data_IF_821330729386
#
_entry.id   IF_821330729386
#
_cell.length_a   1.000
_cell.length_b   1.000
_cell.length_c   1.000
_cell.angle_alpha   90.00
_cell.angle_beta   90.00
_cell.angle_gamma   90.00
#
_symmetry.space_group_name_H-M   'P 1'
#
loop_
_entity.id
_entity.type
_entity.pdbx_description
1 polymer ?
#
# COMPACT_ATOMS: atom_id res chain seq x y z
N UNK A 1 13.13 16.73 -15.47
CA UNK A 1 14.75 16.96 -14.94
C UNK A 1 15.59 15.64 -14.65
N UNK A 2 15.62 15.98 -13.00
CA UNK A 2 16.63 15.44 -12.41
C UNK A 2 16.62 13.62 -12.58
N UNK A 3 15.07 12.59 -13.06
CA UNK A 3 15.16 11.17 -13.43
C UNK A 3 16.09 10.91 -15.05
N UNK A 4 15.93 12.23 -15.44
CA UNK A 4 16.31 11.67 -17.06
C UNK A 4 18.10 11.91 -17.46
N UNK A 5 18.73 12.64 -16.34
CA UNK A 5 20.34 13.45 -16.23
C UNK A 5 21.05 12.72 -15.87
N UNK A 6 20.36 11.94 -14.80
CA UNK A 6 20.91 11.03 -13.63
C UNK A 6 21.87 9.57 -14.13
N UNK A 7 22.56 8.88 -13.32
CA UNK A 7 22.45 7.52 -13.09
C UNK A 7 21.76 6.46 -13.04
N UNK A 8 21.01 5.22 -13.56
CA UNK A 8 20.48 4.85 -12.67
C UNK A 8 20.55 4.27 -10.92
N UNK A 9 21.48 4.32 -11.08
CA UNK A 9 21.59 4.13 -9.52
C UNK A 9 21.90 4.93 -8.44
N UNK A 10 21.73 6.41 -9.25
CA UNK A 10 21.07 7.59 -7.88
C UNK A 10 19.63 7.62 -8.14
N UNK A 11 18.86 7.43 -9.42
CA UNK A 11 18.06 7.78 -9.36
C UNK A 11 16.62 6.57 -8.66
N UNK A 12 17.44 5.15 -8.66
CA UNK A 12 16.92 4.58 -7.67
C UNK A 12 17.10 4.59 -6.37
N UNK A 13 17.83 5.35 -5.74
CA UNK A 13 18.17 6.01 -4.31
C UNK A 13 17.27 7.15 -3.89
N UNK A 14 17.09 7.95 -5.07
CA UNK A 14 16.48 9.51 -4.91
C UNK A 14 14.77 8.40 -5.09
N UNK A 15 14.37 7.84 -5.89
CA UNK A 15 13.17 7.22 -5.84
C UNK A 15 12.81 6.22 -4.63
N UNK A 16 13.46 5.48 -4.20
CA UNK A 16 13.49 5.16 -2.85
C UNK A 16 13.03 6.06 -1.95
N UNK A 17 14.09 7.17 -1.37
CA UNK A 17 13.72 7.97 -0.20
C UNK A 17 12.54 9.12 -0.74
N UNK A 18 12.29 9.35 -1.73
CA UNK A 18 11.02 10.07 -1.91
C UNK A 18 9.78 9.51 -2.12
N UNK A 19 9.66 7.97 -2.30
CA UNK A 19 8.59 7.51 -1.63
C UNK A 19 8.57 7.06 -0.60
N UNK A 20 9.13 7.63 0.19
CA UNK A 20 9.47 7.40 2.00
C UNK A 20 9.83 6.29 2.25
N UNK A 21 10.34 5.08 2.00
CA UNK A 21 11.33 4.49 2.19
C UNK A 21 12.84 4.71 2.67
N UNK A 22 13.67 3.87 3.91
CA UNK A 22 14.87 4.14 3.93
C UNK A 22 15.88 2.85 4.40
N UNK A 23 17.33 2.47 4.22
CA UNK A 23 17.85 1.61 4.98
C UNK A 23 17.83 1.70 6.57
N UNK A 24 18.22 0.77 6.78
CA UNK A 24 18.31 0.40 8.57
C UNK A 24 19.35 1.86 8.47
N UNK A 25 19.54 2.23 9.59
CA UNK A 25 19.67 3.43 10.46
C UNK A 25 21.35 2.56 11.11
N UNK A 26 22.16 3.09 10.52
CA UNK A 26 23.88 2.15 10.66
C UNK A 26 24.23 3.14 11.98
N UNK A 27 23.95 3.93 12.29
CA UNK A 27 24.65 4.77 13.35
C UNK A 27 23.49 5.79 14.23
N UNK A 28 23.48 5.37 15.31
CA UNK A 28 22.67 6.08 16.58
C UNK A 28 22.23 8.01 16.63
N UNK A 29 21.68 8.36 16.87
CA UNK A 29 22.21 10.14 16.66
C UNK A 29 23.05 10.03 18.32
N UNK A 30 22.73 9.42 18.73
CA UNK A 30 23.93 9.70 20.23
C UNK A 30 24.94 9.81 19.89
N UNK A 31 25.74 8.81 18.71
CA UNK A 31 26.75 8.96 18.59
C UNK A 31 27.73 10.11 17.42
N UNK A 32 26.17 10.54 16.85
CA UNK A 32 26.80 11.17 15.81
C UNK A 32 26.67 12.70 16.61
N UNK A 33 25.72 12.86 17.49
CA UNK A 33 25.56 13.99 18.31
C UNK A 33 27.14 14.53 18.72
N UNK A 34 27.74 13.13 19.52
CA UNK A 34 29.13 13.05 19.83
C UNK A 34 30.33 13.17 19.16
N UNK A 35 30.11 12.82 18.02
CA UNK A 35 30.86 13.24 17.04
C UNK A 35 31.09 14.28 16.40
N UNK A 36 30.10 14.99 16.52
CA UNK A 36 29.89 16.55 15.91
C UNK A 36 30.57 17.62 16.73
N UNK A 37 29.98 17.40 18.18
CA UNK A 37 30.18 17.83 19.72
C UNK A 37 32.13 17.92 19.89
N UNK A 38 32.61 16.51 19.84
CA UNK A 38 34.25 17.09 19.14
C UNK A 38 34.65 17.57 18.36
N UNK A 39 34.38 17.39 16.88
CA UNK A 39 34.43 17.82 16.13
C UNK A 39 34.27 19.75 16.06
N UNK A 40 33.42 20.09 16.47
CA UNK A 40 33.46 21.63 16.57
C UNK A 40 34.00 22.11 17.98
N UNK A 41 34.41 21.50 18.55
CA UNK A 41 35.01 21.84 19.81
C UNK A 41 34.22 22.49 20.86
N UNK A 42 33.02 22.75 20.92
CA UNK A 42 32.04 23.37 21.62
C UNK A 42 31.38 22.37 23.06
N UNK A 43 31.28 22.99 24.02
CA UNK A 43 30.95 22.38 25.35
C UNK A 43 29.54 21.95 25.08
N UNK A 44 29.42 20.89 25.71
CA UNK A 44 28.23 19.88 25.65
C UNK A 44 26.65 21.04 26.02
N UNK A 45 26.76 21.79 26.96
CA UNK A 45 25.49 22.87 27.18
C UNK A 45 25.10 23.61 26.10
N UNK A 46 26.40 24.14 25.72
CA UNK A 46 26.10 25.11 24.28
C UNK A 46 25.26 23.95 23.29
N UNK A 47 26.41 22.93 22.68
CA UNK A 47 25.66 22.21 21.50
C UNK A 47 24.55 21.57 21.99
N UNK A 48 23.82 21.26 23.41
CA UNK A 48 22.50 20.97 23.58
C UNK A 48 21.41 22.60 23.44
N UNK A 49 21.80 23.61 23.88
CA UNK A 49 21.28 24.65 23.64
C UNK A 49 21.27 25.24 22.07
N UNK A 50 22.00 25.12 21.31
CA UNK A 50 22.03 25.18 19.86
C UNK A 50 20.88 24.06 19.27
N UNK A 51 20.80 22.95 19.26
CA UNK A 51 19.69 22.00 19.09
C UNK A 51 18.27 22.30 19.71
N UNK A 52 18.35 22.60 21.11
CA UNK A 52 17.06 23.40 21.22
C UNK A 52 16.28 24.88 20.28
N UNK A 53 17.49 25.28 20.50
CA UNK A 53 17.16 26.19 19.74
C UNK A 53 16.52 26.07 18.03
N UNK A 54 17.70 25.44 17.60
CA UNK A 54 17.47 24.83 16.04
C UNK A 54 15.95 24.07 15.83
N UNK A 55 15.76 23.00 16.82
CA UNK A 55 14.74 22.06 16.77
C UNK A 55 15.10 20.88 15.54
N UNK A 56 15.92 20.52 14.98
CA UNK A 56 16.36 19.94 13.88
C UNK A 56 17.91 18.98 14.13
N UNK A 57 17.92 18.02 14.26
CA UNK A 57 19.36 17.63 14.56
C UNK A 57 20.37 17.31 13.36
N UNK A 58 19.74 17.23 12.37
CA UNK A 58 20.53 16.92 11.06
C UNK A 58 20.95 18.17 10.70
N UNK A 59 20.14 19.63 10.77
CA UNK A 59 19.96 20.73 10.61
C UNK A 59 21.86 21.37 11.70
N UNK A 60 21.31 21.60 13.00
CA UNK A 60 22.24 21.42 14.10
C UNK A 60 23.55 20.56 13.52
N UNK A 61 23.91 19.47 13.21
CA UNK A 61 24.80 18.63 12.68
C UNK A 61 25.61 19.52 11.27
N UNK A 62 24.33 19.61 10.96
CA UNK A 62 25.51 20.72 9.59
C UNK A 62 26.22 21.83 9.55
N UNK A 63 25.24 22.75 10.44
CA UNK A 63 25.77 23.83 11.26
C UNK A 63 27.18 23.79 11.88
N UNK A 64 27.25 23.28 13.02
CA UNK A 64 27.99 23.36 14.02
C UNK A 64 28.89 22.49 13.49
N UNK A 65 29.21 21.87 12.72
CA UNK A 65 30.69 20.63 12.18
C UNK A 65 31.27 21.67 11.32
N UNK A 66 32.71 22.43 11.85
CA UNK A 66 33.40 23.09 11.05
C UNK A 66 33.31 22.47 9.64
N UNK A 67 33.29 23.74 8.60
CA UNK A 67 33.96 24.05 7.17
C UNK A 67 35.49 23.54 7.18
N UNK A 68 36.04 22.51 6.20
CA UNK A 68 37.11 22.54 6.04
C UNK A 68 37.92 23.60 5.26
N UNK A 69 38.85 23.99 5.77
CA UNK A 69 39.53 25.31 5.05
C UNK A 69 39.68 25.21 3.23
N UNK A 70 40.17 23.80 3.44
CA UNK A 70 40.51 23.64 1.80
C UNK A 70 39.81 23.40 0.94
N UNK A 71 39.34 24.07 0.24
CA UNK A 71 37.82 23.79 -0.64
C UNK A 71 38.51 23.21 -1.91
N UNK A 72 39.29 22.97 -2.03
CA UNK A 72 40.66 22.60 -3.26
C UNK A 72 40.34 21.12 -3.56
N UNK A 73 39.35 20.56 -2.75
CA UNK A 73 39.39 18.83 -2.87
C UNK A 73 37.89 18.43 -2.84
N UNK A 74 36.79 19.55 -2.89
CA UNK A 74 35.25 18.69 -3.37
C UNK A 74 35.23 18.01 -4.54
N UNK A 75 35.07 16.61 -4.15
CA UNK A 75 34.74 15.39 -4.86
C UNK A 75 33.30 15.39 -4.88
N UNK A 76 32.61 16.34 -6.28
CA UNK A 76 31.34 15.72 -6.55
C UNK A 76 30.96 14.04 -6.44
N UNK A 77 30.54 13.21 -5.37
CA UNK A 77 30.05 12.17 -5.89
C UNK A 77 28.72 11.77 -6.00
N UNK A 78 28.48 10.80 -6.89
CA UNK A 78 27.32 10.41 -7.67
C UNK A 78 26.96 10.14 -6.00
N UNK A 79 25.18 10.44 -5.61
CA UNK A 79 24.37 10.18 -4.55
C UNK A 79 24.72 8.71 -4.43
N UNK A 80 24.15 7.49 -5.13
CA UNK A 80 24.52 6.25 -4.60
C UNK A 80 25.93 5.87 -3.64
N UNK A 81 27.07 6.58 -4.22
CA UNK A 81 28.05 6.55 -3.52
C UNK A 81 28.01 6.78 -2.10
N UNK A 82 27.18 8.19 -1.75
CA UNK A 82 27.19 8.83 -0.61
C UNK A 82 25.78 7.73 0.39
N UNK A 83 25.38 7.12 -0.36
CA UNK A 83 24.46 6.02 0.19
C UNK A 83 25.16 4.40 0.45
N UNK A 84 25.49 3.96 -0.73
CA UNK A 84 25.98 2.66 -0.26
C UNK A 84 27.09 2.75 0.40
N UNK A 85 28.00 4.04 0.04
CA UNK A 85 29.59 3.36 1.44
C UNK A 85 29.02 3.97 2.54
N UNK A 86 28.48 5.20 2.90
CA UNK A 86 28.16 6.05 4.46
C UNK A 86 27.13 5.72 4.84
N UNK A 87 25.58 4.96 4.75
CA UNK A 87 24.76 4.69 5.11
C UNK A 87 24.76 3.23 5.03
N UNK A 88 24.73 2.28 3.95
CA UNK A 88 24.53 1.03 3.75
C UNK A 88 25.73 0.09 4.26
N UNK A 89 26.98 0.83 3.87
CA UNK A 89 28.34 0.16 4.28
C UNK A 89 28.77 -0.05 5.45
N UNK A 90 28.27 1.11 6.52
CA UNK A 90 28.52 1.30 7.90
C UNK A 90 27.68 0.53 9.08
N UNK A 91 26.70 -0.10 8.11
CA UNK A 91 26.24 -0.87 9.67
C UNK A 91 26.57 -2.07 9.61
N UNK A 92 26.76 -1.87 10.74
CA UNK A 92 27.38 -3.15 11.50
C UNK A 92 29.24 -2.71 11.96
N UNK A 93 29.62 -1.76 11.25
CA UNK A 93 30.72 -1.83 10.95
C UNK A 93 31.13 -1.25 12.93
N UNK A 94 32.57 -1.22 13.01
CA UNK A 94 33.56 -0.92 14.20
C UNK A 94 32.99 0.78 14.39
N UNK A 95 32.69 0.94 15.40
CA UNK A 95 32.93 2.47 16.04
C UNK A 95 33.53 3.31 15.63
N UNK A 96 35.00 3.19 15.63
CA UNK A 96 35.81 3.84 14.97
C UNK A 96 35.95 4.11 13.43
N UNK A 97 35.45 3.23 12.70
CA UNK A 97 35.83 3.41 11.13
C UNK A 97 34.19 3.84 11.19
N UNK A 98 33.14 4.08 11.37
CA UNK A 98 31.79 4.93 11.45
C UNK A 98 32.23 6.11 11.48
N UNK A 99 33.13 6.16 12.66
CA UNK A 99 33.12 7.79 13.03
C UNK A 99 34.14 8.23 12.24
N UNK A 100 35.39 8.24 11.49
CA UNK A 100 36.24 8.35 10.72
C UNK A 100 35.57 8.74 9.20
N UNK A 101 35.07 7.44 8.65
CA UNK A 101 33.67 7.82 7.42
C UNK A 101 33.57 8.76 7.36
N UNK A 102 31.95 8.81 8.65
CA UNK A 102 31.51 10.48 9.11
C UNK A 102 31.90 11.31 8.79
N UNK A 103 32.93 11.75 9.82
CA UNK A 103 34.15 12.57 9.72
C UNK A 103 34.21 13.62 8.68
N UNK A 104 35.25 12.06 7.83
CA UNK A 104 35.40 12.52 6.58
C UNK A 104 34.41 13.10 5.16
N UNK A 105 33.03 12.77 5.30
CA UNK A 105 32.00 13.25 4.71
C UNK A 105 31.77 14.55 4.97
N UNK A 106 31.77 14.69 6.46
CA UNK A 106 31.34 16.20 7.05
C UNK A 106 32.13 17.05 6.68
N UNK A 107 33.53 16.94 6.46
CA UNK A 107 34.15 17.77 5.99
C UNK A 107 34.15 18.20 4.11
N UNK A 108 34.25 17.11 3.53
CA UNK A 108 33.60 16.83 2.21
C UNK A 108 32.95 17.74 1.82
N UNK A 109 31.38 17.28 2.35
CA UNK A 109 30.40 18.58 2.04
C UNK A 109 30.28 19.58 2.84
N UNK A 110 29.32 20.83 1.52
CA UNK A 110 29.09 22.08 1.94
C UNK A 110 27.78 21.83 2.97
N UNK A 111 27.62 23.09 3.55
CA UNK A 111 26.46 22.74 4.86
C UNK A 111 24.93 22.55 4.04
N UNK A 112 24.37 22.93 3.04
CA UNK A 112 23.52 22.34 2.66
C UNK A 112 23.42 20.63 1.79
N UNK A 113 24.50 20.38 1.63
CA UNK A 113 24.95 18.90 1.30
C UNK A 113 24.70 17.99 2.93
N UNK A 114 25.65 18.68 3.44
CA UNK A 114 25.97 18.11 4.62
C UNK A 114 24.11 17.81 5.53
N UNK A 115 23.75 18.78 5.55
CA UNK A 115 22.45 18.89 6.12
C UNK A 115 20.98 17.48 5.50
N UNK A 116 21.25 17.42 4.13
CA UNK A 116 20.76 16.38 3.18
C UNK A 116 21.64 15.10 3.54
N UNK A 117 22.72 15.18 3.33
CA UNK A 117 23.20 13.80 4.40
C UNK A 117 22.75 13.21 5.36
N UNK A 118 22.80 14.37 6.25
CA UNK A 118 21.99 13.94 7.76
C UNK A 118 20.91 13.71 8.09
N UNK A 119 19.60 14.57 6.89
CA UNK A 119 18.85 13.80 6.98
C UNK A 119 18.47 12.42 6.45
N UNK A 120 19.10 11.83 5.23
CA UNK A 120 19.34 10.31 5.07
C UNK A 120 19.81 9.27 6.59
N UNK A 121 20.94 9.57 6.49
CA UNK A 121 21.62 8.92 7.78
C UNK A 121 20.82 8.75 8.72
N UNK A 122 20.20 10.07 9.71
CA UNK A 122 19.11 9.87 10.62
C UNK A 122 17.88 9.26 10.43
N UNK A 123 17.35 8.98 9.15
CA UNK A 123 15.81 8.79 8.56
C UNK A 123 14.80 9.20 8.88
N UNK A 124 15.56 11.17 8.97
CA UNK A 124 14.60 11.90 9.07
C UNK A 124 14.21 13.01 7.74
N UNK A 125 14.75 12.14 6.78
CA UNK A 125 14.33 12.55 5.31
C UNK A 125 12.53 12.65 5.03
N UNK A 126 12.02 13.85 5.18
CA UNK A 126 10.89 14.34 4.61
C UNK A 126 10.62 15.57 4.29
N UNK A 127 10.06 15.66 2.85
CA UNK A 127 10.10 16.59 1.63
C UNK A 127 9.15 17.22 1.28
N UNK A 128 7.72 16.13 1.74
CA UNK A 128 6.53 16.60 1.53
C UNK A 128 5.71 15.95 -0.06
N UNK A 129 6.61 14.83 -0.42
CA UNK A 129 6.98 14.45 -1.78
C UNK A 129 5.78 13.11 -1.13
N UNK A 130 4.43 12.83 -1.81
CA UNK A 130 4.07 11.79 -1.85
C UNK A 130 4.67 10.71 -2.44
N UNK A 131 4.52 9.17 -2.91
CA UNK A 131 4.27 8.61 -3.43
C UNK A 131 3.83 8.36 -4.94
N UNK A 132 2.77 8.71 -5.01
CA UNK A 132 1.66 9.14 -6.45
C UNK A 132 2.75 10.42 -7.16
N UNK A 133 3.53 11.52 -6.17
CA UNK A 133 3.96 12.46 -6.69
C UNK A 133 5.08 12.41 -7.66
N UNK A 134 5.86 11.12 -6.88
CA UNK A 134 7.23 10.16 -7.44
C UNK A 134 6.71 9.34 -9.11
N UNK A 135 4.79 8.88 -8.85
CA UNK A 135 5.12 7.88 -10.36
C UNK A 135 4.83 9.12 -10.87
N UNK A 136 3.98 10.08 -11.08
CA UNK A 136 3.92 11.02 -12.05
C UNK A 136 5.01 11.58 -12.82
N UNK A 137 6.06 11.55 -11.85
CA UNK A 137 6.87 12.02 -12.21
C UNK A 137 7.76 10.96 -13.26
N UNK A 138 7.44 9.85 -12.58
CA UNK A 138 8.19 8.61 -13.20
C UNK A 138 7.24 8.62 -14.70
N UNK A 139 6.09 8.38 -14.80
CA UNK A 139 5.36 8.49 -15.58
C UNK A 139 5.88 9.57 -16.45
N UNK A 140 5.89 10.33 -16.13
CA UNK A 140 6.09 12.24 -17.40
C UNK A 140 7.56 11.62 -18.16
N UNK A 141 8.74 10.80 -17.01
CA UNK A 141 9.87 10.91 -18.01
C UNK A 141 9.96 9.31 -18.79
N UNK A 142 9.19 8.02 -18.59
CA UNK A 142 9.36 7.26 -18.85
C UNK A 142 8.35 7.03 -20.03
N UNK A 143 7.41 7.79 -20.49
CA UNK A 143 6.34 8.03 -21.35
C UNK A 143 5.15 6.79 -20.90
N UNK A 144 5.10 5.89 -19.99
CA UNK A 144 4.17 5.40 -19.89
C UNK A 144 2.98 5.76 -18.80
N UNK A 145 1.83 5.32 -18.63
CA UNK A 145 0.68 5.34 -18.06
C UNK A 145 0.99 5.50 -15.92
N UNK A 146 0.26 6.58 -15.46
CA UNK A 146 0.59 6.36 -14.35
C UNK A 146 0.34 4.96 -13.65
N UNK A 147 -0.77 4.68 -13.85
CA UNK A 147 -1.15 3.28 -13.78
C UNK A 147 -0.02 2.21 -13.89
N UNK A 148 0.46 2.23 -14.56
CA UNK A 148 1.95 1.23 -15.17
C UNK A 148 2.67 1.45 -14.39
N UNK A 149 3.40 2.79 -14.00
CA UNK A 149 4.19 3.26 -12.95
C UNK A 149 4.36 2.38 -11.88
N UNK A 150 2.91 2.97 -11.31
CA UNK A 150 2.68 2.45 -10.08
C UNK A 150 2.72 1.53 -9.69
N UNK A 151 2.23 0.32 -10.78
CA UNK A 151 2.13 -0.98 -10.43
C UNK A 151 3.73 -1.27 -10.43
N UNK A 152 4.89 -0.81 -11.01
CA UNK A 152 6.01 -1.46 -11.56
C UNK A 152 6.88 -0.94 -10.16
N UNK A 153 6.03 0.06 -9.49
CA UNK A 153 6.87 0.91 -8.11
C UNK A 153 6.49 -0.31 -7.32
N UNK A 154 5.04 -1.11 -7.18
CA UNK A 154 4.62 -1.99 -6.14
C UNK A 154 5.43 -2.98 -5.52
N UNK A 155 5.54 -3.19 -4.17
CA UNK A 155 6.39 -4.60 -3.71
C UNK A 155 7.73 -4.04 -3.44
N UNK A 156 8.65 -4.86 -3.58
CA UNK A 156 10.10 -4.39 -2.58
C UNK A 156 10.57 -3.91 -3.64
N UNK A 157 10.99 -2.84 -3.87
CA UNK A 157 11.36 -1.52 -3.93
C UNK A 157 13.16 -1.79 -3.57
N UNK A 158 13.86 -2.79 -4.17
CA UNK A 158 15.25 -2.46 -3.58
C UNK A 158 15.70 -1.49 -4.92
N UNK A 159 16.20 -0.57 -4.19
CA UNK A 159 16.86 0.55 -4.75
C UNK A 159 18.22 0.23 -6.10
N UNK A 160 17.53 -0.23 -7.20
CA UNK A 160 18.72 -0.88 -7.88
C UNK A 160 18.68 -0.25 -9.28
N UNK A 161 20.05 -0.41 -10.15
CA UNK A 161 19.82 0.48 -11.88
C UNK A 161 18.85 -0.62 -11.97
N UNK A 162 18.83 -2.12 -11.93
CA UNK A 162 17.84 -2.96 -12.62
C UNK A 162 16.32 -2.53 -12.26
N UNK A 163 16.10 -1.92 -11.30
CA UNK A 163 14.32 -1.50 -11.01
C UNK A 163 14.36 -0.28 -11.68
N UNK A 164 14.92 0.48 -11.53
CA UNK A 164 15.28 1.84 -12.85
C UNK A 164 14.54 1.41 -14.32
N UNK A 165 15.76 0.28 -14.50
CA UNK A 165 15.24 0.04 -15.94
C UNK A 165 14.20 -0.23 -16.41
N UNK A 166 13.44 -1.49 -15.10
CA UNK A 166 12.44 -1.94 -15.34
C UNK A 166 11.20 -0.81 -15.25
N UNK A 167 11.36 0.02 -15.03
CA UNK A 167 10.42 1.40 -14.90
C UNK A 167 10.26 1.74 -16.28
N UNK A 168 11.83 1.87 -16.87
CA UNK A 168 11.89 2.29 -18.39
C UNK A 168 11.44 1.30 -19.51
N UNK A 169 11.19 -0.13 -19.07
CA UNK A 169 11.06 -1.50 -20.20
C UNK A 169 9.60 -1.16 -21.31
N UNK A 170 9.48 -1.41 -22.26
CA UNK A 170 8.43 -1.63 -22.71
C UNK A 170 7.94 -2.97 -23.08
N UNK A 171 8.49 -3.54 -22.38
CA UNK A 171 7.84 -5.22 -21.85
C UNK A 171 6.60 -4.65 -21.28
N UNK A 172 5.62 -5.00 -21.69
CA UNK A 172 4.23 -5.28 -20.65
C UNK A 172 3.55 -6.47 -20.60
N UNK A 173 4.41 -7.54 -20.95
CA UNK A 173 3.83 -8.74 -20.79
C UNK A 173 3.08 -8.86 -19.40
N UNK A 174 4.06 -9.12 -18.26
CA UNK A 174 3.53 -9.43 -16.89
C UNK A 174 2.64 -9.09 -16.21
N UNK A 175 2.84 -7.47 -16.11
CA UNK A 175 2.39 -6.39 -15.53
C UNK A 175 1.45 -5.65 -15.44
N UNK A 176 0.98 -6.02 -16.49
CA UNK A 176 -0.64 -6.01 -17.23
C UNK A 176 -1.70 -6.62 -16.70
N UNK A 177 -0.87 -7.89 -16.75
CA UNK A 177 -1.93 -8.89 -16.05
C UNK A 177 -2.48 -9.25 -15.11
N UNK A 178 -1.67 -8.43 -13.93
CA UNK A 178 -1.99 -8.27 -12.42
C UNK A 178 -2.59 -7.16 -12.26
N UNK A 179 -2.62 -5.94 -12.68
CA UNK A 179 -2.69 -5.08 -12.73
C UNK A 179 -4.49 -4.37 -12.13
N UNK A 180 -5.02 -4.04 -11.59
CA UNK A 180 -6.06 -3.66 -10.71
C UNK A 180 -6.45 -2.44 -11.86
N UNK A 181 -7.66 -2.33 -12.26
CA UNK A 181 -8.59 -0.74 -12.74
C UNK A 181 -8.80 0.02 -11.84
N UNK A 182 -9.05 1.25 -12.03
CA UNK A 182 -9.14 2.37 -11.37
C UNK A 182 -10.19 2.02 -10.07
N UNK A 183 -9.90 2.48 -8.81
CA UNK A 183 -10.80 2.25 -7.96
C UNK A 183 -11.71 3.31 -8.05
N UNK A 184 -13.27 3.10 -7.95
CA UNK A 184 -14.21 4.13 -8.43
C UNK A 184 -14.41 4.67 -6.69
N UNK A 185 -14.80 5.72 -6.55
CA UNK A 185 -14.81 6.06 -4.99
C UNK A 185 -16.53 6.67 -4.44
N UNK A 186 -16.58 6.20 -3.86
CA UNK A 186 -17.93 6.74 -3.36
C UNK A 186 -17.89 8.38 -2.71
N UNK A 187 -18.48 9.12 -3.01
CA UNK A 187 -18.93 9.96 -2.97
C UNK A 187 -19.82 10.17 -2.02
N UNK A 188 -19.81 11.18 -0.64
CA UNK A 188 -21.05 12.30 0.16
C UNK A 188 -22.19 12.52 -0.40
N UNK A 189 -23.38 11.58 -0.65
CA UNK A 189 -24.51 12.29 -1.02
C UNK A 189 -24.83 13.74 -0.14
N UNK A 190 -24.51 14.70 -1.07
CA UNK A 190 -24.68 16.21 0.18
C UNK A 190 -26.48 16.63 -0.10
N UNK A 191 -27.20 16.00 -0.37
CA UNK A 191 -28.65 16.26 -1.02
C UNK A 191 -29.57 15.33 -0.07
N UNK A 192 -31.01 15.99 0.20
CA UNK A 192 -31.69 14.70 0.76
C UNK A 192 -31.94 13.65 -0.17
N UNK A 193 -31.58 12.52 -0.64
CA UNK A 193 -32.11 10.84 -0.97
C UNK A 193 -33.56 11.22 -1.69
N UNK A 194 -34.66 12.13 -1.24
CA UNK A 194 -35.80 11.88 -1.90
C UNK A 194 -35.62 12.89 -3.15
N UNK A 195 -34.48 13.84 -3.21
CA UNK A 195 -34.08 14.35 -4.24
C UNK A 195 -33.44 13.55 -5.52
N UNK A 196 -33.56 12.62 -5.41
CA UNK A 196 -32.43 11.90 -6.24
C UNK A 196 -33.63 11.33 -7.40
N UNK A 197 -35.20 11.40 -7.43
CA UNK A 197 -36.01 10.80 -8.46
C UNK A 197 -36.53 9.58 -7.81
N UNK A 198 -36.80 9.10 -8.61
CA UNK A 198 -37.54 7.36 -8.53
C UNK A 198 -36.52 6.76 -7.92
N UNK A 199 -37.22 6.10 -6.54
CA UNK A 199 -36.42 5.10 -5.53
C UNK A 199 -36.42 3.74 -7.02
N UNK A 200 -36.79 3.46 -7.65
CA UNK A 200 -36.34 2.18 -8.46
C UNK A 200 -35.61 1.94 -9.31
N UNK A 201 -35.23 3.81 -9.81
CA UNK A 201 -34.33 3.97 -10.42
C UNK A 201 -32.69 3.72 -9.96
N UNK A 202 -32.54 3.71 -8.37
CA UNK A 202 -31.45 3.48 -7.89
C UNK A 202 -31.23 2.64 -7.18
N UNK A 203 -29.88 1.82 -6.85
CA UNK A 203 -29.34 0.73 -6.03
C UNK A 203 -29.14 1.14 -4.79
N UNK A 204 -29.28 0.87 -3.89
CA UNK A 204 -28.94 1.08 -2.77
C UNK A 204 -28.30 0.10 -1.60
N UNK A 205 -27.18 0.33 -0.85
CA UNK A 205 -26.62 -1.25 -0.18
C UNK A 205 -25.89 -0.94 0.46
N UNK A 206 -25.87 -1.82 1.82
CA UNK A 206 -24.77 -1.38 2.40
C UNK A 206 -23.61 -0.83 2.27
N UNK A 207 -22.68 -0.02 2.79
CA UNK A 207 -21.79 0.38 2.70
C UNK A 207 -20.76 -0.22 3.87
N UNK A 208 -19.75 -1.42 3.06
CA UNK A 208 -19.04 -2.26 4.27
C UNK A 208 -17.96 -1.54 4.93
N UNK A 209 -17.46 -1.75 5.92
CA UNK A 209 -16.54 -1.43 6.61
C UNK A 209 -15.76 -2.43 6.82
N UNK A 210 -14.39 -1.98 5.67
CA UNK A 210 -13.64 -3.42 5.63
C UNK A 210 -11.99 -2.54 4.46
N UNK A 211 -11.41 -3.21 4.17
CA UNK A 211 -10.71 -3.60 2.68
C UNK A 211 -10.87 -3.55 1.21
N UNK A 212 -11.27 -2.32 0.84
CA UNK A 212 -11.38 -2.44 -0.45
C UNK A 212 -10.69 -2.73 -1.09
N UNK A 213 -11.14 -3.84 -1.86
CA UNK A 213 -10.27 -4.72 -2.79
C UNK A 213 -10.39 -4.83 -4.43
N UNK A 214 -9.74 -5.06 -5.47
CA UNK A 214 -9.88 -6.11 -6.60
C UNK A 214 -8.92 -7.13 -6.69
N UNK A 215 -9.71 -8.23 -7.18
CA UNK A 215 -9.51 -9.52 -6.67
C UNK A 215 -9.39 -9.69 -8.51
N UNK A 216 -8.31 -10.31 -8.70
CA UNK A 216 -7.99 -10.46 -10.31
C UNK A 216 -7.41 -11.67 -10.77
N UNK A 217 -8.06 -12.42 -12.05
CA UNK A 217 -7.81 -13.91 -12.07
C UNK A 217 -6.75 -13.59 -13.68
N UNK A 218 -6.32 -13.42 -13.89
CA UNK A 218 -5.47 -13.22 -15.05
C UNK A 218 -4.65 -13.92 -15.56
N UNK A 219 -4.39 -14.85 -16.69
CA UNK A 219 -3.31 -15.57 -17.16
C UNK A 219 -2.89 -16.99 -16.03
N UNK A 220 -3.75 -16.87 -15.56
CA UNK A 220 -3.53 -18.22 -14.81
C UNK A 220 -2.83 -17.95 -13.82
N UNK A 221 -3.05 -16.66 -13.32
CA UNK A 221 -2.21 -15.65 -11.89
C UNK A 221 -3.33 -14.89 -10.96
N UNK A 222 -3.31 -14.90 -9.87
CA UNK A 222 -4.24 -14.68 -8.89
C UNK A 222 -3.66 -13.37 -8.23
N UNK A 223 -4.32 -12.27 -8.14
CA UNK A 223 -3.43 -10.89 -7.60
C UNK A 223 -4.92 -9.72 -6.76
N UNK A 224 -4.46 -9.85 -5.75
CA UNK A 224 -5.34 -9.01 -4.26
C UNK A 224 -5.37 -7.40 -3.93
N UNK A 225 -6.03 -6.60 -4.36
CA UNK A 225 -5.19 -5.34 -4.64
C UNK A 225 -6.15 -4.17 -3.67
N UNK A 226 -5.57 -3.61 -2.61
CA UNK A 226 -6.24 -2.71 -1.83
C UNK A 226 -6.45 -1.95 -2.83
N UNK A 227 -7.55 -0.27 -1.88
CA UNK A 227 -7.47 0.58 -2.74
C UNK A 227 -6.08 1.41 -2.75
N UNK A 228 -5.88 1.54 -1.71
CA UNK A 228 -4.41 2.08 -1.62
C UNK A 228 -2.80 1.29 -2.66
N UNK A 229 -3.43 0.47 -3.55
CA UNK A 229 -2.73 -0.25 -4.18
C UNK A 229 -1.19 -0.95 -3.99
N UNK A 230 -1.77 -1.40 -2.72
CA UNK A 230 -1.12 -2.18 -2.21
C UNK A 230 -1.04 -3.97 -2.79
N UNK A 231 -0.09 -4.46 -2.70
CA UNK A 231 -0.48 -6.09 -3.15
C UNK A 231 -1.31 -7.26 -1.90
N UNK A 232 -2.07 -7.29 -1.65
CA UNK A 232 -2.72 -8.35 -0.83
C UNK A 232 -2.99 -9.47 -0.46
N UNK A 233 -2.27 -10.08 -1.81
CA UNK A 233 -3.10 -11.58 -1.77
C UNK A 233 -2.10 -12.37 -0.96
N UNK A 234 -0.81 -12.14 -0.26
CA UNK A 234 -0.53 -13.12 0.97
C UNK A 234 -0.97 -12.75 2.20
N UNK A 235 -1.80 -11.95 2.18
CA UNK A 235 -2.89 -11.03 3.67
C UNK A 235 -4.15 -12.31 3.46
N UNK A 236 -5.16 -12.54 2.27
CA UNK A 236 -5.66 -13.47 2.29
C UNK A 236 -5.51 -14.45 1.62
N UNK A 237 -5.24 -15.43 1.96
CA UNK A 237 -4.69 -16.78 1.38
C UNK A 237 -6.22 -17.55 1.15
N UNK A 238 -7.25 -17.75 1.77
CA UNK A 238 -8.21 -18.10 1.60
C UNK A 238 -9.26 -17.66 0.31
N UNK A 239 -9.09 -16.38 0.19
CA UNK A 239 -10.01 -15.22 -1.11
C UNK A 239 -8.78 -15.85 -2.12
N UNK A 240 -7.73 -15.70 -2.21
CA UNK A 240 -6.86 -16.11 -3.49
C UNK A 240 -7.34 -17.49 -3.78
N UNK A 241 -7.21 -18.30 -3.03
CA UNK A 241 -8.31 -19.81 -3.22
C UNK A 241 -9.24 -20.17 -3.84
N UNK A 242 -9.98 -19.01 -3.39
CA UNK A 242 -11.06 -19.22 -3.59
C UNK A 242 -10.67 -18.59 -5.34
N UNK A 243 -10.67 -17.45 -5.59
CA UNK A 243 -10.18 -16.47 -7.01
C UNK A 243 -9.74 -17.42 -7.60
N UNK A 244 -8.64 -18.36 -7.63
CA UNK A 244 -7.66 -19.39 -8.38
C UNK A 244 -8.83 -20.28 -9.13
N UNK A 245 -10.23 -20.59 -8.92
CA UNK A 245 -11.20 -21.20 -9.74
C UNK A 245 -12.16 -20.22 -10.21
N UNK A 246 -11.81 -19.02 -10.23
CA UNK A 246 -12.42 -18.11 -10.83
C UNK A 246 -11.67 -17.85 -12.67
N UNK A 247 -13.13 -17.89 -13.56
CA UNK A 247 -12.42 -17.47 -15.00
C UNK A 247 -11.25 -16.73 -15.21
N UNK A 248 -10.46 -17.40 -16.02
CA UNK A 248 -9.51 -16.18 -16.24
C UNK A 248 -9.92 -15.13 -17.09
N UNK A 249 -9.55 -14.21 -16.90
CA UNK A 249 -9.76 -12.72 -17.30
C UNK A 249 -10.80 -12.34 -16.47
N UNK A 250 -10.97 -12.28 -14.94
CA UNK A 250 -11.83 -12.15 -14.44
C UNK A 250 -11.58 -10.67 -13.14
N UNK A 251 -12.12 -9.89 -12.99
CA UNK A 251 -11.54 -8.67 -11.88
C UNK A 251 -12.80 -8.32 -11.45
N UNK A 252 -13.14 -8.90 -10.24
CA UNK A 252 -14.00 -8.34 -8.91
C UNK A 252 -13.87 -7.36 -8.26
N UNK A 253 -14.55 -6.15 -8.21
CA UNK A 253 -14.19 -5.32 -6.53
C UNK A 253 -15.80 -5.66 -5.62
N UNK A 254 -14.59 -5.48 -4.70
CA UNK A 254 -15.50 -6.03 -3.56
C UNK A 254 -14.47 -5.18 -1.82
N UNK A 255 -15.37 -5.67 -1.43
CA UNK A 255 -14.55 -5.32 0.39
C UNK A 255 -14.47 -6.53 0.79
N UNK A 256 -13.00 -6.92 1.58
CA UNK A 256 -12.36 -8.02 2.38
C UNK A 256 -12.85 -7.50 3.73
N UNK A 257 -13.65 -8.09 4.67
CA UNK A 257 -13.91 -7.91 5.78
C UNK A 257 -13.33 -9.00 6.90
N UNK A 258 -13.23 -8.82 7.95
CA UNK A 258 -12.97 -9.93 8.91
C UNK A 258 -14.44 -10.12 9.48
N UNK A 259 -14.74 -11.56 9.36
CA UNK A 259 -15.84 -12.29 9.19
C UNK A 259 -15.94 -13.82 10.08
N UNK A 260 -17.02 -13.08 10.78
CA UNK A 260 -17.16 -14.47 11.88
C UNK A 260 -18.92 -14.62 12.24
N UNK A 261 -19.38 -16.15 13.12
CA UNK A 261 -20.37 -16.48 13.22
C UNK A 261 -21.55 -15.51 12.12
N UNK A 262 -21.74 -15.74 10.92
CA UNK A 262 -22.40 -15.10 9.79
C UNK A 262 -22.58 -13.04 9.62
N UNK A 263 -21.55 -12.81 10.22
CA UNK A 263 -21.57 -11.31 10.36
C UNK A 263 -20.08 -10.48 10.33
N UNK A 264 -19.87 -9.38 10.04
CA UNK A 264 -18.82 -8.40 9.98
C UNK A 264 -18.55 -8.57 11.53
N UNK A 265 -17.27 -8.40 11.63
CA UNK A 265 -16.05 -8.21 12.88
C UNK A 265 -15.86 -6.43 12.39
N UNK A 266 -15.66 -5.92 13.94
CA UNK A 266 -14.69 -4.75 13.55
C UNK A 266 -14.01 -4.44 12.83
N UNK A 267 -13.40 -3.28 12.06
CA UNK A 267 -12.19 -3.28 11.24
C UNK A 267 -11.09 -3.31 11.92
N UNK A 268 -10.78 -3.20 13.04
CA UNK A 268 -10.02 -2.72 13.91
C UNK A 268 -9.43 -4.11 14.11
N UNK A 269 -9.83 -5.72 14.06
CA UNK A 269 -9.56 -7.20 13.87
C UNK A 269 -9.07 -7.27 12.57
N UNK A 270 -9.36 -6.41 11.08
CA UNK A 270 -8.60 -7.28 10.13
C UNK A 270 -7.49 -5.80 9.97
N UNK A 271 -7.23 -4.84 10.76
CA UNK A 271 -6.04 -4.41 10.79
C UNK A 271 -5.04 -5.06 11.13
N UNK A 272 -5.69 -6.01 12.78
CA UNK A 272 -4.49 -6.58 13.09
C UNK A 272 -4.24 -8.26 12.37
N UNK A 273 -4.61 -8.07 11.56
CA UNK A 273 -4.22 -9.55 10.17
C UNK A 273 -3.44 -8.62 9.03
N UNK A 274 -3.55 -7.46 9.05
CA UNK A 274 -3.16 -7.26 7.27
C UNK A 274 -2.19 -6.44 7.99
N UNK A 275 -1.78 -5.68 9.18
CA UNK A 275 -0.02 -5.50 9.41
C UNK A 275 0.69 -6.37 9.89
N UNK A 276 0.43 -7.42 9.65
CA UNK A 276 1.34 -8.96 9.98
C UNK A 276 2.52 -8.67 8.79
N UNK A 277 3.70 -9.30 8.82
CA UNK A 277 4.70 -9.93 8.06
C UNK A 277 4.52 -10.96 7.50
N UNK A 278 3.74 -11.72 8.52
CA UNK A 278 3.63 -13.40 8.23
C UNK A 278 2.19 -13.74 9.00
N UNK A 279 1.22 -14.39 8.13
CA UNK A 279 0.29 -15.20 8.59
C UNK A 279 0.40 -16.19 9.18
N UNK A 280 0.66 -16.81 10.51
CA UNK A 280 0.62 -18.07 11.17
C UNK A 280 -1.17 -18.82 11.70
N UNK A 281 -0.73 -19.83 11.94
CA UNK A 281 -2.60 -20.51 11.73
C UNK A 281 -3.34 -19.83 12.56
N UNK A 282 -2.49 -19.32 13.92
CA UNK A 282 -3.52 -18.58 14.88
C UNK A 282 -3.89 -17.12 14.35
N UNK A 283 -3.78 -16.44 14.13
CA UNK A 283 -4.40 -14.82 13.35
C UNK A 283 -5.35 -15.66 12.26
N UNK A 284 -4.99 -16.39 10.99
CA UNK A 284 -5.89 -16.83 10.35
C UNK A 284 -7.25 -17.82 10.97
N UNK A 285 -7.01 -18.12 12.32
CA UNK A 285 -8.61 -18.88 13.12
C UNK A 285 -9.07 -18.00 14.11
N UNK A 286 -8.42 -16.84 14.37
CA UNK A 286 -8.63 -15.85 15.04
C UNK A 286 -9.32 -14.56 14.32
N UNK A 287 -8.98 -14.14 13.53
CA UNK A 287 -9.64 -13.23 12.61
C UNK A 287 -9.68 -14.22 10.96
N UNK A 288 -10.65 -15.16 10.73
CA UNK A 288 -11.08 -15.18 9.49
C UNK A 288 -11.96 -14.13 8.96
N UNK A 289 -11.66 -14.31 7.28
CA UNK A 289 -12.08 -12.95 6.40
C UNK A 289 -13.02 -13.39 5.58
N UNK A 290 -13.78 -12.79 5.01
CA UNK A 290 -14.32 -12.60 3.58
C UNK A 290 -14.57 -11.47 2.71
N UNK A 291 -14.74 -11.95 1.39
CA UNK A 291 -14.49 -11.16 0.34
C UNK A 291 -16.36 -11.07 0.20
N UNK A 292 -16.34 -9.39 0.09
CA UNK A 292 -17.98 -9.23 -0.23
C UNK A 292 -17.59 -8.35 -1.20
N UNK A 293 -18.72 -9.48 -2.41
CA UNK A 293 -18.19 -8.17 -3.78
C UNK A 293 -19.29 -7.89 -4.04
N UNK A 294 -19.29 -6.60 -4.46
CA UNK A 294 -20.76 -6.35 -5.30
C UNK A 294 -20.58 -5.59 -6.55
N UNK A 295 -19.28 -5.45 -6.89
CA UNK A 295 -19.08 -5.43 -8.88
C UNK A 295 -18.61 -6.19 -9.80
N UNK A 296 -18.64 -6.64 -11.01
CA UNK A 296 -17.72 -7.34 -11.97
C UNK A 296 -17.16 -6.71 -12.76
N UNK A 297 -15.79 -6.22 -13.03
CA UNK A 297 -15.08 -5.21 -14.02
C UNK A 297 -14.68 -5.95 -15.36
N UNK A 298 -14.38 -7.33 -15.06
CA UNK A 298 -13.87 -7.74 -16.04
C UNK A 298 -14.71 -8.95 -16.21
N UNK A 299 -15.05 -9.40 -17.34
CA UNK A 299 -15.19 -11.00 -17.05
C UNK A 299 -14.70 -11.78 -18.47
N UNK A 300 -14.57 -13.16 -18.47
CA UNK A 300 -13.11 -13.77 -19.88
C UNK A 300 -12.29 -12.61 -20.49
N UNK A 301 -11.89 -11.85 -19.83
CA UNK A 301 -11.08 -11.34 -20.66
C UNK A 301 -11.56 -10.01 -21.74
N UNK A 302 -12.98 -9.62 -21.20
CA UNK A 302 -13.61 -8.36 -21.52
C UNK A 302 -13.93 -7.45 -20.24
N UNK A 303 -13.92 -6.41 -20.81
CA UNK A 303 -13.93 -5.02 -20.18
C UNK A 303 -15.59 -4.39 -19.60
N UNK A 304 -15.81 -4.85 -19.05
CA UNK A 304 -16.95 -4.49 -18.42
C UNK A 304 -17.68 -3.22 -17.83
N UNK A 305 -16.74 -2.37 -17.49
CA UNK A 305 -16.82 -0.86 -16.98
C UNK A 305 -17.93 0.07 -17.65
N UNK A 306 -17.90 -0.27 -18.78
CA UNK A 306 -18.92 1.10 -19.62
C UNK A 306 -20.34 0.14 -19.69
N UNK A 307 -20.51 -1.08 -19.38
CA UNK A 307 -21.77 -1.59 -19.00
C UNK A 307 -23.00 -1.34 -17.91
N UNK A 308 -23.83 -1.06 -17.79
CA UNK A 308 -24.66 -0.85 -16.83
C UNK A 308 -24.29 -1.75 -15.52
N UNK A 309 -24.74 -1.27 -14.59
CA UNK A 309 -24.57 -1.98 -13.34
C UNK A 309 -24.83 -2.89 -13.05
N UNK A 310 -26.70 -3.06 -13.83
CA UNK A 310 -27.41 -4.43 -13.45
C UNK A 310 -27.14 -5.24 -14.70
N UNK A 311 -26.61 -5.25 -15.55
CA UNK A 311 -26.24 -6.26 -16.41
C UNK A 311 -24.53 -6.67 -15.68
N UNK A 312 -23.85 -6.06 -15.31
CA UNK A 312 -22.55 -6.27 -14.32
C UNK A 312 -23.21 -7.38 -13.67
N UNK A 313 -23.94 -7.10 -12.86
CA UNK A 313 -24.45 -7.60 -11.45
C UNK A 313 -25.13 -9.05 -12.03
N UNK A 314 -25.66 -8.98 -12.96
CA UNK A 314 -26.35 -10.13 -13.36
C UNK A 314 -25.40 -11.50 -14.26
N UNK A 315 -24.63 -10.79 -14.74
CA UNK A 315 -23.24 -11.50 -15.09
C UNK A 315 -22.67 -12.30 -13.53
N UNK A 316 -22.42 -11.20 -12.60
CA UNK A 316 -21.46 -11.80 -11.40
C UNK A 316 -22.14 -12.69 -10.63
N UNK A 317 -23.85 -12.88 -10.71
CA UNK A 317 -24.86 -13.70 -10.48
C UNK A 317 -24.72 -15.09 -11.07
N UNK A 318 -24.66 -15.00 -12.00
CA UNK A 318 -24.25 -16.33 -13.39
C UNK A 318 -22.96 -16.64 -13.45
N UNK A 319 -21.76 -16.16 -12.60
CA UNK A 319 -20.46 -16.85 -12.84
C UNK A 319 -20.64 -17.35 -11.35
N UNK A 320 -20.92 -16.83 -10.74
CA UNK A 320 -20.80 -17.77 -9.21
C UNK A 320 -21.50 -18.62 -9.30
N UNK A 321 -22.92 -18.77 -9.75
CA UNK A 321 -23.25 -19.88 -9.99
C UNK A 321 -22.82 -21.00 -10.40
N UNK A 322 -21.72 -20.58 -11.88
CA UNK A 322 -21.01 -21.90 -11.97
C UNK A 322 -19.57 -22.28 -11.18
N UNK A 323 -19.29 -21.75 -10.18
CA UNK A 323 -18.11 -22.42 -9.58
C UNK A 323 -18.76 -23.27 -8.50
N UNK A 324 -17.89 -24.84 -8.90
CA UNK A 324 -18.25 -25.89 -8.93
C UNK A 324 -17.68 -25.75 -7.51
N UNK A 325 -18.37 -26.50 -6.70
CA UNK A 325 -18.36 -26.56 -4.76
C UNK A 325 -17.11 -27.12 -4.59
N UNK A 326 -16.14 -26.69 -3.33
CA UNK A 326 -14.94 -27.28 -3.01
C UNK A 326 -14.64 -28.56 -3.42
N UNK A 327 -13.80 -29.61 -3.57
CA UNK A 327 -14.11 -30.87 -3.76
C UNK A 327 -14.15 -31.22 -2.36
N UNK A 328 -14.82 -32.07 -1.83
CA UNK A 328 -14.92 -32.40 -0.55
C UNK A 328 -13.75 -33.14 0.24
N UNK A 329 -13.44 -32.25 0.83
CA UNK A 329 -12.46 -32.85 1.87
C UNK A 329 -13.19 -33.96 2.95
N UNK A 330 -12.30 -34.81 2.76
CA UNK A 330 -12.61 -35.98 3.50
C UNK A 330 -12.82 -35.49 5.36
N UNK A 331 -14.23 -35.17 5.74
CA UNK A 331 -14.47 -34.54 6.96
C UNK A 331 -15.81 -33.50 6.75
N UNK A 332 -17.21 -34.46 6.94
CA UNK A 332 -18.52 -33.64 6.39
C UNK A 332 -18.51 -32.75 7.54
N UNK A 333 -18.32 -32.60 8.94
CA UNK A 333 -18.54 -31.93 9.69
C UNK A 333 -17.91 -30.53 9.69
N UNK A 334 -15.97 -30.86 8.94
CA UNK A 334 -15.54 -29.14 8.93
C UNK A 334 -16.27 -28.56 8.09
N UNK A 335 -16.59 -29.10 6.89
CA UNK A 335 -17.41 -28.13 5.97
C UNK A 335 -18.57 -27.36 6.51
N UNK A 336 -19.49 -27.85 7.29
CA UNK A 336 -21.06 -27.72 8.32
C UNK A 336 -20.76 -26.80 8.94
N UNK A 337 -18.85 -26.58 9.87
CA UNK A 337 -18.82 -25.93 10.56
C UNK A 337 -18.44 -24.86 9.85
N UNK A 338 -17.81 -24.64 8.59
CA UNK A 338 -17.16 -23.52 7.89
C UNK A 338 -18.33 -22.70 7.30
N UNK A 339 -19.44 -23.74 6.62
CA UNK A 339 -20.56 -23.23 6.37
C UNK A 339 -21.24 -22.59 7.22
N UNK A 340 -21.37 -22.86 8.03
CA UNK A 340 -22.46 -22.09 9.66
C UNK A 340 -21.96 -21.26 9.78
N UNK A 341 -19.88 -20.65 9.93
CA UNK A 341 -19.50 -19.32 10.76
C UNK A 341 -19.40 -18.42 9.71
N UNK A 342 -19.90 -18.43 8.20
CA UNK A 342 -20.02 -17.93 7.17
C UNK A 342 -20.74 -17.46 6.48
N UNK A 343 -22.02 -18.30 6.94
CA UNK A 343 -23.40 -18.17 6.55
C UNK A 343 -23.83 -16.32 7.23
N UNK A 344 -24.37 -15.69 5.98
CA UNK A 344 -24.65 -14.63 6.49
C UNK A 344 -26.24 -14.41 7.11
N UNK A 345 -26.31 -13.46 7.94
CA UNK A 345 -27.63 -13.59 9.07
C UNK A 345 -28.17 -12.88 7.99
N UNK A 346 -30.03 -12.71 8.12
CA UNK A 346 -31.02 -12.68 6.54
C UNK A 346 -30.70 -10.68 6.95
N UNK A 347 -30.47 -10.03 7.62
CA UNK A 347 -30.23 -8.41 7.72
C UNK A 347 -29.39 -7.86 6.66
N UNK A 348 -28.72 -8.89 6.31
CA UNK A 348 -27.31 -8.34 5.92
C UNK A 348 -26.91 -8.05 4.54
N UNK A 349 -28.23 -8.27 3.69
CA UNK A 349 -28.54 -8.06 2.26
C UNK A 349 -27.66 -8.80 1.20
N UNK A 350 -26.80 -10.20 2.10
CA UNK A 350 -25.88 -10.93 1.56
C UNK A 350 -26.56 -12.10 1.23
N UNK A 351 -25.94 -12.49 -0.47
CA UNK A 351 -26.09 -14.13 -0.97
C UNK A 351 -24.69 -14.57 -0.60
N UNK A 352 -24.84 -15.44 0.60
CA UNK A 352 -23.74 -16.54 0.45
C UNK A 352 -23.49 -17.34 -0.79
N UNK A 353 -21.98 -17.65 -1.77
CA UNK A 353 -21.75 -18.49 -2.18
C UNK A 353 -20.70 -19.71 -2.02
N UNK A 354 -19.82 -19.47 -1.01
CA UNK A 354 -19.17 -20.45 -0.21
C UNK A 354 -18.23 -19.90 0.92
N UNK A 355 -17.56 -20.59 1.90
CA UNK A 355 -16.86 -19.80 2.82
C UNK A 355 -15.81 -18.68 2.12
N UNK A 356 -15.68 -17.34 2.81
CA UNK A 356 -15.31 -16.61 2.31
C UNK A 356 -15.56 -15.90 1.44
N UNK A 357 -16.40 -15.86 0.38
CA UNK A 357 -16.95 -15.44 -1.21
C UNK A 357 -18.56 -14.87 -0.69
N UNK A 358 -19.02 -14.03 0.06
CA UNK A 358 -20.52 -13.37 -0.53
C UNK A 358 -20.20 -12.19 -1.94
N UNK A 359 -21.70 -11.94 -2.05
CA UNK A 359 -22.56 -10.97 -3.05
C UNK A 359 -23.13 -9.90 -2.37
N UNK A 360 -23.04 -8.93 -2.36
CA UNK A 360 -23.43 -7.74 -1.56
C UNK A 360 -25.01 -7.60 -2.84
N UNK A 361 -25.86 -7.79 -1.66
CA UNK A 361 -27.65 -7.97 -2.67
C UNK A 361 -28.19 -6.22 -2.73
N UNK A 362 -28.96 -5.78 -3.37
CA UNK A 362 -30.03 -4.48 -3.22
C UNK A 362 -30.35 -4.35 -2.28
N UNK A 363 -30.84 -3.28 -1.30
CA UNK A 363 -31.17 -3.39 -0.13
C UNK A 363 -33.48 -3.39 -1.12
N UNK A 364 -33.84 -4.35 -0.33
CA UNK A 364 -34.64 -4.14 -1.36
C UNK A 364 -36.23 -3.45 -0.53
N UNK A 365 -35.73 -2.05 -0.45
CA UNK A 365 -37.12 -1.17 -0.16
C UNK A 365 -37.87 -0.48 -1.02
N UNK A 366 -39.01 0.00 -1.00
CA UNK A 366 -40.07 0.68 -1.84
C UNK A 366 -39.33 1.80 -1.52
N UNK A 367 -39.55 2.51 0.14
CA UNK A 367 -39.31 4.53 -0.26
C UNK A 367 -37.86 4.57 0.29
N UNK A 368 -37.76 5.83 0.10
CA UNK A 368 -36.32 6.71 0.59
C UNK A 368 -36.57 6.75 1.73
N UNK A 369 -38.03 6.80 2.60
CA UNK A 369 -38.43 6.72 3.87
C UNK A 369 -37.56 5.63 4.73
N UNK A 370 -37.67 4.13 4.09
CA UNK A 370 -37.21 3.15 4.34
C UNK A 370 -35.88 2.86 4.29
N UNK A 371 -35.39 3.18 3.48
CA UNK A 371 -33.86 3.31 3.33
C UNK A 371 -33.16 4.25 4.58
N UNK A 372 -33.44 5.00 4.50
CA UNK A 372 -33.18 6.12 5.92
C UNK A 372 -33.11 5.74 7.08
N UNK A 373 -34.45 5.00 7.55
CA UNK A 373 -34.72 3.96 8.82
C UNK A 373 -33.21 2.90 8.87
N UNK A 374 -33.10 2.27 7.46
CA UNK A 374 -31.99 1.36 7.40
C UNK A 374 -30.98 1.55 7.70
N UNK A 375 -30.58 2.73 6.91
CA UNK A 375 -29.18 3.73 7.48
C UNK A 375 -29.24 4.27 8.70
N UNK A 376 -29.66 4.47 9.72
CA UNK A 376 -29.82 4.21 11.27
C UNK A 376 -29.05 3.27 12.02
N UNK A 377 -29.48 2.05 11.60
CA UNK A 377 -29.06 0.83 11.90
C UNK A 377 -27.41 0.37 12.04
N UNK A 378 -27.08 1.13 10.49
CA UNK A 378 -25.93 0.74 10.45
C UNK A 378 -25.03 0.30 11.06
N UNK A 379 -24.67 1.32 11.92
CA UNK A 379 -23.43 1.10 12.70
C UNK A 379 -23.72 -0.02 14.26
N UNK A 380 -24.80 -0.84 13.84
CA UNK A 380 -25.33 -1.85 15.02
C UNK A 380 -24.64 -3.24 13.72
N UNK A 381 -24.81 -3.03 12.71
CA UNK A 381 -24.62 -3.78 11.50
C UNK A 381 -22.87 -4.17 11.08
N UNK A 382 -21.97 -2.61 11.55
CA UNK A 382 -20.82 -2.45 11.10
C UNK A 382 -20.30 -2.33 9.69
N UNK A 383 -21.41 -1.45 9.35
CA UNK A 383 -21.75 -1.23 7.71
C UNK A 383 -22.05 0.27 7.73
#
# INVERSE_FOLDING_TARGET
>A
AYFRDVPPEDAAWAIHFLSGNRPKRPINTTKLSAWARDLSGLPEWLFSESYDAIGDLAETLAILVPLSRETADRVDRPLHVYVERYIVGLYGAEEEHQRAEIEAVWRELDPGERFVFNKLITGSFRVGVSQELVVRAMAAVTGHSTNVIAHRMMGSTEPTAAFVRGLYSEASGDVDATQPYPFCLAHPLEQDPTNLGERDEWCAEWKWDGLRAQVIRRRGKTSIWSRGEDLMTDRFPEIAEIADRLPDGTVLDGECLAWRGGTPMKFLELQRRIGRKVLGKKILSEVPVALVVFDLLEFEGRDLREEPLSVRRDLLRTMVERLAPPALVEGEDLRDAITRQTQPTADLALRWIEPHLLIAEPLANATWEELAAKRATSRELNT
#
